data_IF_038310632530
#
_entry.id   IF_038310632530
#
_cell.length_a   1.000
_cell.length_b   1.000
_cell.length_c   1.000
_cell.angle_alpha   90.00
_cell.angle_beta   90.00
_cell.angle_gamma   90.00
#
_symmetry.space_group_name_H-M   'P 1'
#
loop_
_entity.id
_entity.type
_entity.pdbx_description
1 polymer ?
#
# COMPACT_ATOMS: atom_id res chain seq x y z
N UNK A 1 47.14 -53.70 8.37
CA UNK A 1 46.84 -52.86 9.85
C UNK A 1 45.88 -51.87 9.53
N UNK A 2 44.63 -52.17 10.36
CA UNK A 2 43.19 -51.28 10.19
C UNK A 2 43.81 -49.92 10.92
N UNK A 3 43.75 -48.54 10.40
CA UNK A 3 43.79 -47.45 11.53
C UNK A 3 42.48 -47.46 11.73
N UNK A 4 41.91 -47.23 13.32
CA UNK A 4 40.71 -47.30 13.87
C UNK A 4 40.65 -45.38 13.87
N UNK A 5 39.40 -45.23 12.99
CA UNK A 5 38.82 -43.90 13.31
C UNK A 5 38.72 -43.16 14.01
N UNK A 6 38.95 -42.25 14.81
CA UNK A 6 39.28 -41.31 15.81
C UNK A 6 37.50 -40.88 15.72
N UNK A 7 37.11 -40.90 17.41
CA UNK A 7 35.53 -40.28 17.90
C UNK A 7 35.32 -39.35 17.37
N UNK A 8 36.20 -38.27 17.72
CA UNK A 8 35.99 -36.79 16.82
C UNK A 8 35.71 -37.03 15.47
N UNK A 9 36.58 -37.75 14.76
CA UNK A 9 36.24 -37.51 12.83
C UNK A 9 34.97 -38.68 12.52
N UNK A 10 34.44 -39.12 13.64
CA UNK A 10 33.20 -39.83 13.58
C UNK A 10 32.02 -39.08 13.88
N UNK A 11 32.17 -38.04 14.64
CA UNK A 11 30.73 -37.10 15.34
C UNK A 11 31.03 -35.63 14.49
N UNK A 12 32.11 -35.31 13.72
CA UNK A 12 32.55 -34.39 13.29
C UNK A 12 33.15 -34.30 11.96
N UNK A 13 32.76 -35.42 11.39
CA UNK A 13 33.42 -35.89 9.74
C UNK A 13 33.11 -34.32 9.22
N UNK A 14 34.97 -33.80 8.33
CA UNK A 14 35.00 -33.04 7.82
C UNK A 14 33.94 -32.74 6.48
N UNK A 15 33.32 -31.68 6.59
CA UNK A 15 32.38 -31.25 5.68
C UNK A 15 33.15 -31.14 4.27
N UNK A 16 34.21 -30.77 4.23
CA UNK A 16 35.42 -30.12 3.51
C UNK A 16 36.71 -31.02 3.27
N UNK A 17 36.67 -31.69 2.28
CA UNK A 17 37.96 -32.32 2.06
C UNK A 17 39.02 -31.91 0.89
N UNK A 18 40.27 -32.22 1.09
CA UNK A 18 41.42 -31.29 0.36
C UNK A 18 40.70 -31.60 -1.26
N UNK A 19 40.36 -31.92 -1.96
CA UNK A 19 39.36 -32.25 -3.01
C UNK A 19 38.52 -31.18 -3.21
N UNK A 20 37.84 -30.49 -1.97
CA UNK A 20 36.64 -29.38 -2.53
C UNK A 20 37.47 -27.99 -2.66
N UNK A 21 38.64 -28.27 -2.28
CA UNK A 21 39.62 -26.65 -2.18
C UNK A 21 39.66 -26.64 -3.86
N UNK A 22 40.12 -27.65 -4.79
CA UNK A 22 41.01 -27.61 -5.77
C UNK A 22 39.57 -28.18 -6.86
N UNK A 23 38.30 -28.39 -6.43
CA UNK A 23 37.16 -28.36 -7.66
C UNK A 23 36.26 -27.14 -7.57
N UNK A 24 36.34 -26.47 -8.99
CA UNK A 24 35.77 -25.13 -8.73
C UNK A 24 34.20 -25.29 -8.51
N UNK A 25 33.35 -24.64 -7.74
CA UNK A 25 32.11 -25.00 -7.09
C UNK A 25 31.18 -25.24 -8.52
N UNK A 26 30.67 -26.11 -8.85
CA UNK A 26 29.11 -26.00 -9.67
C UNK A 26 28.16 -25.91 -9.07
N UNK A 27 28.50 -24.77 -9.46
CA UNK A 27 26.72 -24.24 -10.12
C UNK A 27 25.46 -23.65 -9.44
N UNK A 28 25.46 -24.82 -8.54
CA UNK A 28 24.25 -24.64 -8.16
C UNK A 28 23.97 -24.09 -6.55
N UNK A 29 24.37 -24.36 -5.53
CA UNK A 29 24.46 -24.60 -4.26
C UNK A 29 25.46 -22.88 -3.57
N UNK A 30 25.67 -22.08 -4.65
CA UNK A 30 26.05 -20.45 -4.26
C UNK A 30 24.81 -19.79 -4.69
N UNK A 31 23.83 -20.16 -5.30
CA UNK A 31 22.49 -19.26 -5.96
C UNK A 31 21.65 -19.91 -5.12
N UNK A 32 21.30 -20.77 -4.10
CA UNK A 32 20.62 -20.65 -3.51
C UNK A 32 20.86 -20.33 -2.20
N UNK A 33 22.16 -20.14 -1.57
CA UNK A 33 22.67 -19.83 -0.32
C UNK A 33 22.45 -18.01 -0.52
N UNK A 34 23.06 -17.44 -1.62
CA UNK A 34 22.33 -16.49 -2.00
C UNK A 34 20.96 -15.95 -1.84
N UNK A 35 20.06 -16.57 -2.67
CA UNK A 35 18.90 -16.35 -2.41
C UNK A 35 17.99 -16.56 -1.24
N UNK A 36 18.61 -17.23 -0.21
CA UNK A 36 17.89 -17.20 1.38
C UNK A 36 18.77 -16.02 1.84
N UNK A 37 19.88 -15.70 1.56
CA UNK A 37 20.25 -14.42 2.01
C UNK A 37 19.60 -12.81 2.03
N UNK A 38 19.63 -12.89 0.25
CA UNK A 38 18.64 -11.96 -0.06
C UNK A 38 17.15 -12.15 0.81
N UNK A 39 16.50 -12.90 0.61
CA UNK A 39 15.38 -12.75 1.51
C UNK A 39 15.49 -12.99 3.12
N UNK A 40 16.16 -13.71 3.58
CA UNK A 40 16.22 -12.93 5.06
C UNK A 40 16.58 -11.68 5.18
N UNK A 41 17.28 -10.75 4.12
CA UNK A 41 17.44 -9.05 4.61
C UNK A 41 16.21 -8.62 3.97
N UNK A 42 15.30 -8.99 3.09
CA UNK A 42 14.56 -8.69 2.82
C UNK A 42 13.12 -8.25 3.94
N UNK A 43 13.01 -9.65 4.50
CA UNK A 43 12.56 -10.16 6.00
C UNK A 43 12.88 -8.82 7.23
N UNK A 44 13.99 -8.89 7.39
CA UNK A 44 14.82 -7.71 8.29
C UNK A 44 14.30 -6.82 8.20
N UNK A 45 14.63 -6.21 6.61
CA UNK A 45 13.85 -4.70 6.11
C UNK A 45 12.58 -4.19 6.80
N UNK A 46 11.76 -5.50 6.11
CA UNK A 46 10.68 -4.95 6.52
C UNK A 46 10.08 -4.63 7.92
N UNK A 47 10.62 -6.05 8.61
CA UNK A 47 11.03 -5.83 10.02
C UNK A 47 11.32 -4.07 10.72
N UNK A 48 12.78 -4.06 10.51
CA UNK A 48 12.42 -2.67 10.58
C UNK A 48 12.57 -0.88 9.99
N UNK A 49 11.50 -1.34 9.01
CA UNK A 49 10.99 -0.60 8.32
C UNK A 49 9.32 -0.23 9.14
N UNK A 50 8.65 -1.64 9.34
CA UNK A 50 7.09 -1.35 10.49
C UNK A 50 7.77 -0.83 11.58
N UNK A 51 8.78 -1.18 12.40
CA UNK A 51 9.21 -0.84 13.49
C UNK A 51 9.33 0.52 13.78
N UNK A 52 10.32 1.33 12.27
CA UNK A 52 10.59 2.57 12.39
C UNK A 52 8.91 3.05 12.56
N UNK A 53 8.04 2.91 11.78
CA UNK A 53 7.18 3.84 10.98
C UNK A 53 5.77 3.43 12.49
N UNK A 54 6.20 2.48 13.72
CA UNK A 54 5.56 2.07 14.87
C UNK A 54 6.17 3.42 15.59
N UNK A 55 7.08 3.76 15.86
CA UNK A 55 7.69 4.09 16.89
C UNK A 55 7.63 5.42 16.40
N UNK A 56 7.34 6.13 15.12
CA UNK A 56 6.98 7.74 14.81
C UNK A 56 5.76 7.54 14.82
N UNK A 57 5.18 7.00 14.51
CA UNK A 57 3.38 7.31 15.10
C UNK A 57 2.89 7.44 16.77
N UNK A 58 3.77 6.43 17.60
CA UNK A 58 3.69 6.13 18.94
C UNK A 58 4.28 7.94 18.94
N UNK A 59 5.67 8.37 18.69
CA UNK A 59 5.88 9.89 18.98
C UNK A 59 4.44 10.91 18.56
N UNK A 60 4.37 10.81 17.44
CA UNK A 60 3.24 11.35 16.89
C UNK A 60 2.01 11.31 17.96
N UNK A 61 1.56 10.49 18.50
CA UNK A 61 0.39 10.03 19.77
C UNK A 61 0.78 11.03 20.60
N UNK A 62 2.35 10.76 21.48
CA UNK A 62 2.72 11.60 22.30
C UNK A 62 2.78 12.65 22.45
N UNK A 63 2.58 13.38 21.54
CA UNK A 63 3.13 15.18 21.07
C UNK A 63 1.26 15.06 21.30
N UNK A 64 0.33 14.60 20.38
CA UNK A 64 -0.90 14.90 20.49
C UNK A 64 -1.67 14.73 21.66
N UNK A 65 -1.20 13.87 22.61
CA UNK A 65 -1.48 12.91 24.51
C UNK A 65 -1.25 14.64 24.81
N UNK A 66 0.18 14.86 25.01
CA UNK A 66 0.70 15.91 25.84
C UNK A 66 0.19 17.71 25.11
N UNK A 67 -0.02 17.75 24.16
CA UNK A 67 -1.13 18.92 23.84
C UNK A 67 -2.40 19.04 24.17
N UNK A 68 -3.34 17.63 24.16
CA UNK A 68 -4.44 17.37 24.60
C UNK A 68 -4.34 17.87 25.91
N UNK A 69 -3.46 16.96 27.17
CA UNK A 69 -2.98 17.27 28.64
C UNK A 69 -3.07 18.70 28.95
N UNK A 70 -2.02 19.44 27.87
CA UNK A 70 -2.05 21.01 28.50
C UNK A 70 -2.86 21.82 27.98
N UNK A 71 -3.84 21.66 26.99
CA UNK A 71 -5.19 21.72 26.52
C UNK A 71 -6.08 22.10 27.60
N UNK A 72 -6.14 20.81 28.52
CA UNK A 72 -7.37 20.53 29.63
C UNK A 72 -6.91 21.06 30.83
N UNK A 73 -5.69 20.49 31.40
CA UNK A 73 -4.90 21.29 32.79
C UNK A 73 -4.89 22.74 32.14
N UNK A 74 -4.83 23.82 31.57
CA UNK A 74 -5.25 25.00 31.15
C UNK A 74 -6.79 25.70 31.51
N UNK A 75 -7.69 24.29 31.14
CA UNK A 75 -9.12 25.06 30.95
C UNK A 75 -9.40 24.59 31.90
N UNK A 76 -9.15 23.77 32.73
CA UNK A 76 -9.77 23.40 33.93
C UNK A 76 -9.71 24.23 35.02
N UNK A 77 -10.38 25.20 35.43
CA UNK A 77 -10.12 26.18 36.77
C UNK A 77 -9.79 25.26 37.85
N UNK A 78 -8.46 25.58 38.50
CA UNK A 78 -8.73 25.25 39.88
C UNK A 78 -9.37 25.88 40.79
N UNK A 79 -10.39 25.23 40.92
CA UNK A 79 -11.30 25.81 42.65
C UNK A 79 -10.71 25.39 43.71
N UNK A 80 -10.26 26.90 44.52
CA UNK A 80 -10.07 27.39 45.83
C UNK A 80 -10.89 26.46 46.38
N UNK A 81 -10.61 25.60 46.95
CA UNK A 81 -10.92 24.78 48.08
C UNK A 81 -10.99 26.09 49.33
N UNK A 82 -12.59 26.34 50.10
CA UNK A 82 -12.39 27.59 50.63
C UNK A 82 -13.03 26.47 52.05
N UNK A 83 -11.83 26.78 52.86
CA UNK A 83 -11.77 26.70 54.28
C UNK A 83 -12.56 27.55 54.84
N UNK A 84 -14.03 27.73 55.65
CA UNK A 84 -14.99 28.30 56.17
C UNK A 84 -14.42 28.14 57.87
N UNK A 85 -13.51 29.03 58.17
CA UNK A 85 -13.50 29.08 60.40
C UNK A 85 -14.23 30.52 60.33
N UNK A 86 -15.68 30.55 60.50
CA UNK A 86 -16.44 31.51 61.19
C UNK A 86 -16.65 31.32 62.19
N UNK A 87 -15.64 31.69 63.25
CA UNK A 87 -16.61 31.73 64.77
C UNK A 87 -16.92 32.94 65.09
N UNK A 88 -18.16 33.07 65.40
CA UNK A 88 -19.30 34.19 66.10
C UNK A 88 -18.92 34.69 67.57
N UNK A 89 -18.41 36.08 67.37
CA UNK A 89 -18.38 36.76 68.66
C UNK A 89 -19.61 37.91 68.49
N UNK A 90 -20.68 38.08 69.42
CA UNK A 90 -22.22 38.56 69.73
C UNK A 90 -21.21 39.93 70.09
N UNK A 91 -21.88 40.64 70.28
CA UNK A 91 -22.19 42.18 70.19
C UNK A 91 -23.02 41.92 71.54
N UNK A 92 -22.36 42.88 72.66
CA UNK A 92 -22.77 43.30 74.38
C UNK A 92 -23.26 44.68 74.07
N UNK A 93 -24.36 44.98 73.71
CA UNK A 93 -25.18 46.42 73.86
C UNK A 93 -25.21 46.60 75.33
N UNK A 94 -24.37 46.73 76.40
CA UNK A 94 -24.99 47.32 77.96
C UNK A 94 -25.64 48.75 77.72
N UNK A 95 -27.08 48.70 77.53
CA UNK A 95 -27.50 49.93 78.14
C UNK A 95 -27.56 49.73 80.14
N UNK A 96 -26.81 50.68 80.19
CA UNK A 96 -26.91 50.86 81.81
C UNK A 96 -27.71 52.42 81.72
N UNK A 97 -29.05 52.32 81.87
CA UNK A 97 -29.81 53.41 82.35
C UNK A 97 -30.31 53.34 84.08
N UNK A 98 -29.07 54.15 84.34
CA UNK A 98 -29.26 54.07 85.94
C UNK A 98 -29.63 55.29 86.59
N UNK A 99 -31.39 55.57 87.02
CA UNK A 99 -32.04 56.19 87.88
C UNK A 99 -31.60 58.05 88.23
N UNK A 100 -32.34 58.56 87.59
CA UNK A 100 -33.81 58.71 88.16
C UNK A 100 -33.59 58.98 89.48
N UNK A 101 -33.16 60.28 90.13
CA UNK A 101 -33.61 60.39 91.67
C UNK A 101 -35.08 60.44 91.58
N UNK A 102 -36.04 59.89 91.83
CA UNK A 102 -36.77 59.66 93.16
C UNK A 102 -36.25 60.44 94.19
N UNK A 103 -36.18 61.84 94.34
CA UNK A 103 -36.66 62.62 95.57
C UNK A 103 -38.40 62.84 96.10
N UNK A 104 -39.00 61.50 96.34
CA UNK A 104 -39.99 61.59 97.62
C UNK A 104 -39.67 62.37 98.57
N UNK A 105 -39.38 63.40 98.54
CA UNK A 105 -39.45 64.12 100.38
C UNK A 105 -40.53 64.24 100.86
N UNK A 106 -41.16 63.31 101.36
CA UNK A 106 -42.10 63.27 102.42
C UNK A 106 -41.31 64.77 103.46
N UNK A 107 -42.85 65.02 103.89
CA UNK A 107 -43.22 66.28 104.53
C UNK A 107 -42.09 66.50 105.91
N UNK A 108 -41.91 67.74 106.00
CA UNK A 108 -41.70 68.51 107.60
C UNK A 108 -39.99 68.66 107.71
N UNK A 109 -39.59 69.91 106.64
CA UNK A 109 -38.53 70.99 107.40
C UNK A 109 -39.28 72.32 107.03
N UNK A 110 -39.16 72.99 108.10
CA UNK A 110 -39.38 74.54 107.87
C UNK A 110 -39.11 75.33 107.70
N UNK A 111 -39.16 76.28 106.75
CA UNK A 111 -38.36 77.77 106.66
C UNK A 111 -37.20 77.31 106.47
N UNK A 112 -36.47 77.40 105.58
CA UNK A 112 -35.64 78.03 104.75
C UNK A 112 -35.67 78.74 103.49
N UNK A 113 -36.43 79.43 103.37
CA UNK A 113 -36.55 80.43 102.12
C UNK A 113 -35.21 81.16 102.17
N UNK A 114 -34.34 81.35 102.98
CA UNK A 114 -32.74 82.42 102.75
C UNK A 114 -31.64 81.92 102.32
N UNK A 115 -31.23 80.83 101.74
CA UNK A 115 -30.18 80.69 101.78
C UNK A 115 -30.17 79.91 99.84
N UNK A 116 -30.74 81.12 99.03
CA UNK A 116 -30.36 80.51 97.89
C UNK A 116 -29.75 82.18 97.53
N UNK A 117 -28.52 81.97 97.01
CA UNK A 117 -27.83 83.28 96.65
C UNK A 117 -28.18 84.04 95.15
N UNK A 118 -29.06 82.97 94.92
CA UNK A 118 -29.58 83.38 93.48
C UNK A 118 -31.08 83.81 93.45
N UNK A 119 -30.94 84.35 92.32
CA UNK A 119 -32.64 84.89 92.19
C UNK A 119 -33.39 84.03 91.40
N UNK A 120 -34.51 83.78 91.58
CA UNK A 120 -35.20 83.34 90.57
C UNK A 120 -35.41 83.45 89.38
N UNK A 121 -35.40 84.18 89.06
CA UNK A 121 -34.84 84.70 87.36
C UNK A 121 -33.35 84.30 87.07
N UNK A 122 -32.51 84.10 87.87
CA UNK A 122 -31.31 83.79 87.08
C UNK A 122 -30.98 82.54 87.04
N UNK A 123 -31.90 81.60 87.87
CA UNK A 123 -32.03 80.01 88.18
C UNK A 123 -32.70 79.57 87.18
N UNK A 124 -33.47 80.37 86.43
CA UNK A 124 -35.02 80.14 85.43
C UNK A 124 -33.84 80.29 83.69
N UNK A 125 -32.88 81.26 83.75
CA UNK A 125 -31.91 81.54 82.29
C UNK A 125 -31.16 80.27 82.77
N UNK A 126 -30.72 79.94 84.00
CA UNK A 126 -29.26 79.55 83.85
C UNK A 126 -29.88 77.92 83.46
N UNK A 127 -31.36 76.95 83.91
CA UNK A 127 -32.02 76.01 83.35
C UNK A 127 -32.73 76.10 81.89
N UNK A 128 -32.64 77.00 81.68
CA UNK A 128 -32.82 77.37 80.29
C UNK A 128 -31.53 77.05 79.33
N UNK A 129 -30.50 77.88 79.66
CA UNK A 129 -29.08 77.55 79.14
C UNK A 129 -28.93 75.99 78.94
N UNK A 130 -28.63 75.28 80.46
CA UNK A 130 -28.21 73.97 80.42
C UNK A 130 -29.17 73.11 79.62
N UNK A 131 -30.93 73.41 79.42
CA UNK A 131 -31.79 72.68 78.57
C UNK A 131 -30.90 72.75 76.96
N UNK A 132 -30.75 73.90 76.56
CA UNK A 132 -30.51 74.60 75.19
C UNK A 132 -29.05 73.79 74.66
N UNK A 133 -27.84 73.30 75.83
CA UNK A 133 -27.29 73.19 75.54
C UNK A 133 -27.25 71.34 75.78
N UNK A 134 -27.66 70.97 76.29
CA UNK A 134 -28.25 69.37 76.27
C UNK A 134 -28.98 69.09 75.16
N UNK A 135 -30.01 69.88 74.61
CA UNK A 135 -30.37 69.60 73.19
C UNK A 135 -29.28 69.21 72.33
N UNK A 136 -28.89 70.68 72.37
CA UNK A 136 -27.18 70.40 71.64
C UNK A 136 -26.41 69.69 71.32
N UNK A 137 -26.27 68.69 72.60
CA UNK A 137 -25.21 67.88 72.92
C UNK A 137 -26.00 66.89 72.42
N UNK A 138 -27.34 66.67 72.37
CA UNK A 138 -28.25 65.30 71.95
C UNK A 138 -27.98 65.26 70.23
N UNK A 139 -27.92 66.64 69.74
CA UNK A 139 -28.52 66.94 68.56
C UNK A 139 -27.14 66.70 67.70
N UNK A 140 -25.92 66.91 68.12
CA UNK A 140 -24.91 66.71 67.87
C UNK A 140 -24.01 65.21 68.21
N UNK A 141 -24.62 64.37 69.14
CA UNK A 141 -24.32 62.98 69.50
C UNK A 141 -25.17 62.75 68.44
N UNK A 142 -26.73 62.42 67.53
CA UNK A 142 -27.21 61.92 66.48
C UNK A 142 -26.74 61.91 65.50
N UNK A 143 -25.97 63.21 65.13
CA UNK A 143 -25.14 63.29 63.95
C UNK A 143 -24.02 62.57 64.03
N UNK A 144 -23.35 62.14 65.25
CA UNK A 144 -22.08 61.54 64.66
C UNK A 144 -22.46 59.72 64.76
N UNK A 145 -23.57 59.35 65.60
CA UNK A 145 -24.11 58.56 64.89
C UNK A 145 -24.61 58.32 63.87
N UNK A 146 -25.45 58.75 62.79
CA UNK A 146 -25.53 59.05 61.61
C UNK A 146 -24.39 59.01 60.60
N UNK A 147 -23.18 59.72 61.07
CA UNK A 147 -22.15 60.00 60.27
C UNK A 147 -21.38 58.05 60.01
N UNK A 148 -21.23 57.80 61.62
CA UNK A 148 -20.96 56.54 61.94
C UNK A 148 -21.22 55.47 61.20
N UNK A 149 -22.89 55.96 60.77
CA UNK A 149 -23.37 54.52 60.08
C UNK A 149 -23.61 54.71 58.73
N UNK A 150 -22.78 55.82 58.06
CA UNK A 150 -22.69 56.14 56.90
C UNK A 150 -21.03 55.45 56.60
N UNK A 151 -20.46 55.62 57.40
CA UNK A 151 -19.06 55.50 57.27
C UNK A 151 -19.01 53.98 56.78
N UNK A 152 -19.57 53.35 57.79
CA UNK A 152 -20.00 51.68 58.34
C UNK A 152 -20.76 51.52 56.33
N UNK A 153 -21.36 51.77 56.74
CA UNK A 153 -21.94 51.35 55.05
C UNK A 153 -21.09 51.46 53.85
N UNK A 154 -20.33 52.89 53.60
CA UNK A 154 -19.26 53.22 52.87
C UNK A 154 -18.16 51.95 52.61
N UNK A 155 -17.63 51.71 53.76
CA UNK A 155 -16.75 50.58 54.14
C UNK A 155 -17.42 49.52 53.48
N UNK A 156 -18.39 48.78 53.74
CA UNK A 156 -19.41 47.73 53.31
C UNK A 156 -19.66 47.86 52.02
N UNK A 157 -20.11 48.57 51.20
CA UNK A 157 -20.07 48.92 49.87
C UNK A 157 -18.64 49.28 49.06
N UNK A 158 -17.48 49.79 49.69
CA UNK A 158 -16.03 49.78 49.02
C UNK A 158 -15.71 48.05 49.10
N UNK A 159 -15.80 47.21 49.97
CA UNK A 159 -15.59 45.71 50.18
C UNK A 159 -15.65 44.98 48.96
N UNK A 160 -17.25 45.31 49.01
CA UNK A 160 -18.36 44.71 48.31
C UNK A 160 -17.51 45.04 46.33
N UNK A 161 -17.27 46.31 46.31
CA UNK A 161 -16.62 47.01 44.69
C UNK A 161 -15.66 46.14 44.43
N UNK A 162 -14.42 46.14 46.01
CA UNK A 162 -13.32 45.60 45.66
C UNK A 162 -13.39 43.89 45.40
N UNK A 163 -13.81 43.07 46.34
CA UNK A 163 -14.27 41.64 45.72
C UNK A 163 -14.72 41.54 44.65
N UNK A 164 -15.59 42.32 43.90
CA UNK A 164 -16.38 42.56 42.78
C UNK A 164 -15.17 42.54 41.62
N UNK A 165 -14.67 43.45 41.81
CA UNK A 165 -13.21 44.18 40.84
C UNK A 165 -12.34 43.09 40.64
N UNK A 166 -12.16 42.08 42.21
CA UNK A 166 -11.38 41.13 41.54
C UNK A 166 -11.52 39.92 40.74
N UNK A 167 -12.86 39.67 41.19
CA UNK A 167 -13.97 38.61 40.45
C UNK A 167 -13.49 38.42 39.16
N UNK A 168 -14.00 40.15 38.81
CA UNK A 168 -14.16 40.50 37.08
C UNK A 168 -12.34 40.55 36.63
N UNK A 169 -11.33 40.57 37.33
CA UNK A 169 -10.07 40.52 36.79
C UNK A 169 -9.73 38.87 36.44
N UNK A 170 -9.98 38.24 37.59
CA UNK A 170 -9.77 37.14 37.45
C UNK A 170 -10.66 36.23 36.45
N UNK A 171 -11.90 36.32 36.05
CA UNK A 171 -12.84 35.87 34.83
C UNK A 171 -11.94 36.87 33.96
N UNK A 172 -11.22 38.07 33.40
CA UNK A 172 -10.97 38.34 32.09
C UNK A 172 -9.68 37.65 31.87
N UNK A 173 -8.92 37.61 33.26
CA UNK A 173 -7.44 36.60 32.81
C UNK A 173 -7.80 35.23 32.34
N UNK A 174 -8.82 34.80 32.83
CA UNK A 174 -8.97 33.17 32.38
C UNK A 174 -9.79 33.08 30.87
N UNK A 175 -10.07 34.75 30.94
CA UNK A 175 -10.93 34.82 29.17
C UNK A 175 -9.87 35.14 28.09
N UNK A 176 -8.62 35.70 28.67
CA UNK A 176 -7.78 35.66 27.76
C UNK A 176 -6.91 34.30 27.66
N UNK A 177 -6.46 34.16 28.68
CA UNK A 177 -5.89 32.62 28.31
C UNK A 177 -6.40 31.76 27.87
N UNK A 178 -7.81 31.49 27.63
CA UNK A 178 -8.79 30.84 26.97
C UNK A 178 -8.68 31.09 25.39
N UNK A 179 -8.86 32.66 25.58
CA UNK A 179 -8.89 32.74 24.00
C UNK A 179 -7.34 32.70 23.46
N UNK A 180 -6.26 32.48 24.09
CA UNK A 180 -5.01 32.18 23.67
C UNK A 180 -4.94 30.71 23.36
N UNK A 181 -5.56 29.57 24.08
CA UNK A 181 -5.34 28.33 23.92
C UNK A 181 -6.21 28.58 22.56
N UNK A 182 -7.20 28.67 22.29
CA UNK A 182 -8.40 28.81 21.21
C UNK A 182 -6.78 29.27 19.84
N UNK A 183 -6.69 30.35 20.21
CA UNK A 183 -5.76 30.82 18.58
C UNK A 183 -4.69 29.78 18.24
N UNK A 184 -4.00 29.13 19.29
CA UNK A 184 -3.22 28.17 18.90
C UNK A 184 -3.63 26.65 18.77
N UNK A 185 -5.12 26.69 19.01
CA UNK A 185 -5.33 25.44 18.37
C UNK A 185 -6.26 25.09 17.06
N UNK A 186 -6.65 26.87 16.66
CA UNK A 186 -7.11 27.07 15.04
C UNK A 186 -5.54 26.80 14.18
N UNK A 187 -4.95 27.52 14.15
CA UNK A 187 -3.42 27.53 13.87
C UNK A 187 -2.97 26.11 13.73
N UNK A 188 -2.98 24.93 14.41
CA UNK A 188 -2.93 23.65 14.49
C UNK A 188 -3.50 22.95 13.40
N UNK A 189 -4.79 23.47 13.60
CA UNK A 189 -5.78 23.31 12.52
C UNK A 189 -5.75 23.15 11.28
N UNK A 190 -5.44 24.89 10.86
CA UNK A 190 -4.91 25.23 9.47
C UNK A 190 -3.11 24.41 9.23
N UNK A 191 -2.72 24.26 9.17
CA UNK A 191 -1.72 23.39 9.53
C UNK A 191 -1.99 22.12 9.20
N UNK A 192 -2.43 21.26 9.81
CA UNK A 192 -2.95 19.98 9.10
C UNK A 192 -4.01 19.88 8.40
N UNK A 193 -4.72 20.94 7.87
CA UNK A 193 -5.70 20.83 6.68
C UNK A 193 -4.83 21.19 5.58
N UNK A 194 -4.09 21.98 6.03
CA UNK A 194 -2.53 22.10 4.43
C UNK A 194 -2.04 20.93 4.26
N UNK A 195 -1.37 20.45 4.95
CA UNK A 195 -1.15 19.08 5.30
C UNK A 195 -1.73 18.02 4.32
N UNK A 196 -3.34 18.00 4.50
CA UNK A 196 -3.97 16.92 4.15
C UNK A 196 -4.58 17.70 2.91
N UNK A 197 -4.66 18.79 2.45
CA UNK A 197 -4.61 19.37 1.24
C UNK A 197 -3.43 18.58 0.16
N UNK A 198 -2.28 19.21 0.34
CA UNK A 198 -1.48 18.68 0.16
C UNK A 198 -1.08 17.02 -0.49
N UNK A 199 -1.23 16.35 0.96
CA UNK A 199 -1.88 14.55 0.93
C UNK A 199 -2.54 14.22 -0.36
N UNK A 200 -4.26 14.96 -0.37
CA UNK A 200 -5.11 14.89 -1.53
C UNK A 200 -4.90 15.07 -2.46
N UNK A 201 -4.08 16.32 -2.82
CA UNK A 201 -3.57 17.05 -4.31
C UNK A 201 -2.04 16.18 -4.85
N UNK A 202 -1.47 15.20 -4.04
CA UNK A 202 -0.45 13.87 -4.75
C UNK A 202 -1.55 12.88 -5.08
N UNK A 203 -2.28 12.45 -4.37
CA UNK A 203 -2.79 11.49 -4.51
C UNK A 203 -3.35 11.52 -6.12
N UNK A 204 -4.49 12.85 -6.00
CA UNK A 204 -5.26 12.64 -7.51
C UNK A 204 -4.06 13.09 -8.61
N UNK A 205 -2.57 13.36 -7.75
CA UNK A 205 -1.84 13.08 -9.22
C UNK A 205 -1.42 12.21 -9.87
N UNK A 206 -1.31 11.04 -8.60
CA UNK A 206 -1.36 9.56 -9.09
C UNK A 206 -2.00 8.91 -9.44
N UNK A 207 -3.48 9.28 -8.80
CA UNK A 207 -4.47 8.90 -9.65
C UNK A 207 -4.56 8.86 -11.07
N UNK A 208 -4.71 10.43 -11.20
CA UNK A 208 -4.15 10.95 -12.70
C UNK A 208 -3.13 9.89 -13.58
N UNK A 209 -1.78 9.67 -13.01
CA UNK A 209 -1.19 9.16 -13.89
C UNK A 209 -1.71 7.16 -14.14
N UNK A 210 -1.63 6.88 -12.85
CA UNK A 210 -2.50 5.26 -12.73
C UNK A 210 -3.67 5.36 -14.07
N UNK A 211 -4.44 6.12 -13.93
CA UNK A 211 -5.68 6.47 -14.86
C UNK A 211 -5.19 6.40 -16.55
N UNK A 212 -3.95 7.10 -16.72
CA UNK A 212 -3.14 7.19 -17.80
C UNK A 212 -2.32 6.03 -18.62
N UNK A 213 -1.76 5.55 -17.40
CA UNK A 213 -1.39 3.68 -17.47
C UNK A 213 -2.09 2.63 -18.07
N UNK A 214 -3.84 2.96 -17.25
CA UNK A 214 -4.60 1.81 -17.53
C UNK A 214 -5.15 2.38 -18.99
N UNK A 215 -5.34 3.54 -19.22
CA UNK A 215 -5.41 3.87 -20.78
C UNK A 215 -4.79 3.34 -21.74
N UNK A 216 -3.00 3.48 -21.53
CA UNK A 216 -1.89 3.04 -22.45
C UNK A 216 -2.16 1.20 -22.25
N UNK A 217 -2.32 0.86 -21.32
CA UNK A 217 -2.43 -0.63 -21.50
C UNK A 217 -3.89 -1.64 -22.11
N UNK A 218 -5.02 -0.59 -22.01
CA UNK A 218 -6.20 -1.12 -22.07
C UNK A 218 -6.30 -0.80 -24.32
N UNK A 219 -5.42 0.42 -24.47
CA UNK A 219 -4.78 0.38 -26.22
C UNK A 219 -4.31 -0.93 -26.46
N UNK A 220 -3.17 -1.26 -25.59
CA UNK A 220 -2.08 -2.21 -26.13
C UNK A 220 -2.83 -3.30 -26.33
N UNK A 221 -3.29 -3.76 -25.19
CA UNK A 221 -4.08 -5.40 -25.34
C UNK A 221 -5.05 -5.16 -26.55
N UNK A 222 -5.74 -3.85 -26.85
CA UNK A 222 -6.81 -3.90 -27.86
C UNK A 222 -5.84 -4.28 -29.18
N UNK A 223 -4.46 -3.81 -29.53
CA UNK A 223 -3.77 -3.41 -30.29
C UNK A 223 -3.58 -5.10 -30.23
N UNK A 224 -3.10 -5.81 -29.21
CA UNK A 224 -2.64 -7.40 -29.09
C UNK A 224 -3.46 -8.14 -29.32
N UNK A 225 -4.63 -8.45 -29.09
CA UNK A 225 -6.22 -8.59 -29.49
C UNK A 225 -6.34 -9.15 -31.53
N UNK A 226 -6.10 -7.67 -31.71
CA UNK A 226 -6.44 -7.24 -33.17
C UNK A 226 -5.06 -8.13 -34.04
N UNK A 227 -4.12 -8.29 -33.60
CA UNK A 227 -2.74 -9.03 -33.69
C UNK A 227 -2.66 -10.42 -33.98
N UNK A 228 -3.11 -10.85 -32.69
CA UNK A 228 -3.56 -12.24 -32.62
C UNK A 228 -4.84 -12.50 -33.26
N UNK A 229 -6.02 -11.79 -33.27
CA UNK A 229 -6.80 -12.31 -34.68
C UNK A 229 -6.49 -12.20 -36.14
N UNK A 230 -5.58 -11.34 -36.49
CA UNK A 230 -4.88 -11.38 -38.01
C UNK A 230 -4.29 -12.56 -38.41
N UNK A 231 -2.98 -12.85 -37.00
CA UNK A 231 -2.51 -14.05 -37.40
C UNK A 231 -3.04 -15.41 -37.54
N UNK A 232 -4.17 -15.41 -36.41
CA UNK A 232 -5.17 -16.60 -36.57
C UNK A 232 -5.61 -16.67 -37.89
N UNK A 233 -6.57 -15.37 -38.74
CA UNK A 233 -6.63 -15.62 -40.08
C UNK A 233 -5.59 -16.11 -40.85
N UNK A 234 -4.10 -15.58 -40.90
CA UNK A 234 -2.83 -15.74 -41.66
C UNK A 234 -2.57 -17.41 -41.68
N UNK A 235 -2.76 -17.94 -40.66
CA UNK A 235 -2.19 -19.50 -40.12
C UNK A 235 -3.17 -20.33 -40.82
N UNK A 236 -4.81 -19.75 -40.65
CA UNK A 236 -5.81 -20.58 -41.36
C UNK A 236 -5.82 -20.94 -42.85
N UNK A 237 -5.38 -19.17 -43.44
CA UNK A 237 -5.07 -19.34 -44.94
C UNK A 237 -3.78 -20.55 -45.19
N UNK A 238 -2.68 -20.41 -44.47
CA UNK A 238 -1.55 -21.09 -44.32
C UNK A 238 -1.72 -22.47 -44.29
N UNK A 239 -2.42 -22.90 -43.64
CA UNK A 239 -2.84 -24.34 -43.02
C UNK A 239 -3.55 -24.90 -44.82
N UNK A 240 -4.69 -24.11 -45.54
CA UNK A 240 -5.65 -24.53 -46.39
C UNK A 240 -4.40 -24.22 -47.81
N UNK A 241 -3.80 -23.50 -47.94
CA UNK A 241 -2.68 -23.66 -48.97
C UNK A 241 -1.65 -24.90 -48.57
N UNK A 242 -1.48 -25.52 -47.68
CA UNK A 242 -0.39 -26.23 -47.06
C UNK A 242 -1.15 -27.70 -47.52
N UNK A 243 -2.69 -27.93 -47.28
CA UNK A 243 -3.14 -29.03 -47.87
C UNK A 243 -3.61 -28.86 -49.16
N UNK A 244 -3.66 -27.97 -49.67
CA UNK A 244 -4.40 -27.59 -51.23
C UNK A 244 -2.56 -28.16 -52.07
N UNK A 245 -1.50 -27.55 -51.43
CA UNK A 245 -0.32 -27.94 -51.90
C UNK A 245 -0.13 -29.46 -51.87
N UNK A 246 -0.32 -30.11 -50.82
CA UNK A 246 -0.26 -31.83 -50.49
C UNK A 246 -0.76 -32.43 -51.34
N UNK A 247 -2.42 -32.12 -51.64
CA UNK A 247 -3.24 -32.05 -52.53
C UNK A 247 -2.72 -32.66 -54.12
N UNK A 248 -1.97 -31.05 -54.29
CA UNK A 248 -1.78 -31.25 -55.34
C UNK A 248 -0.37 -32.00 -55.90
N UNK A 249 0.64 -31.98 -54.92
CA UNK A 249 1.87 -33.37 -55.35
C UNK A 249 1.40 -34.28 -55.28
N UNK A 250 0.53 -35.07 -54.32
CA UNK A 250 0.10 -36.11 -54.74
C UNK A 250 -0.77 -36.42 -56.36
N UNK A 251 -1.32 -35.86 -56.18
CA UNK A 251 -2.05 -35.44 -58.01
C UNK A 251 -1.19 -35.89 -58.68
N UNK A 252 0.05 -35.22 -58.48
CA UNK A 252 1.23 -34.75 -59.83
C UNK A 252 1.92 -36.35 -59.53
N UNK A 253 2.30 -37.04 -58.18
CA UNK A 253 3.38 -37.65 -58.00
C UNK A 253 2.50 -39.20 -58.25
N UNK A 254 1.26 -39.21 -58.60
CA UNK A 254 0.30 -40.56 -59.01
C UNK A 254 -0.02 -40.13 -60.80
N UNK A 255 0.18 -39.25 -61.20
CA UNK A 255 0.34 -38.59 -62.70
C UNK A 255 1.35 -39.03 -63.31
N UNK A 256 2.49 -38.92 -62.30
CA UNK A 256 4.06 -39.25 -62.58
C UNK A 256 4.51 -40.63 -62.93
N UNK A 257 3.41 -41.18 -61.89
CA UNK A 257 3.67 -42.70 -61.72
C UNK A 257 2.92 -44.14 -63.03
N UNK A 258 1.73 -43.07 -63.01
CA UNK A 258 0.77 -43.10 -64.25
C UNK A 258 1.89 -43.91 -65.70
N UNK A 259 2.41 -42.35 -66.04
CA UNK A 259 2.92 -41.74 -66.97
C UNK A 259 4.29 -42.60 -67.20
N UNK A 260 5.18 -43.24 -66.04
CA UNK A 260 5.79 -44.51 -66.32
C UNK A 260 5.82 -45.87 -66.32
N UNK A 261 4.26 -46.23 -65.75
CA UNK A 261 3.95 -47.12 -66.36
C UNK A 261 3.41 -47.44 -67.65
N UNK A 262 2.84 -46.38 -68.25
CA UNK A 262 2.38 -46.38 -69.58
C UNK A 262 3.69 -46.57 -70.44
N UNK A 263 4.53 -46.00 -70.12
CA UNK A 263 6.17 -45.82 -70.75
C UNK A 263 6.83 -47.08 -70.99
N UNK A 264 7.07 -47.91 -69.48
CA UNK A 264 7.32 -49.47 -69.99
C UNK A 264 6.24 -50.10 -70.38
N UNK A 265 4.95 -50.38 -70.34
CA UNK A 265 4.03 -50.81 -71.29
C UNK A 265 3.91 -50.77 -72.45
N UNK A 266 4.69 -49.82 -73.16
CA UNK A 266 4.81 -49.09 -74.59
C UNK A 266 6.10 -50.10 -74.91
N UNK A 267 6.89 -50.00 -74.13
CA UNK A 267 8.66 -50.75 -74.66
C UNK A 267 8.30 -52.31 -74.40
N UNK A 268 7.71 -53.00 -73.27
CA UNK A 268 7.40 -53.83 -73.57
C UNK A 268 6.60 -54.13 -74.65
N UNK A 269 6.05 -53.80 -74.89
CA UNK A 269 4.50 -53.96 -76.34
C UNK A 269 5.75 -53.91 -77.54
N UNK A 270 6.67 -52.63 -77.43
CA UNK A 270 7.40 -52.66 -78.89
C UNK A 270 8.66 -54.04 -78.35
N UNK A 271 9.52 -54.41 -77.62
CA UNK A 271 10.04 -55.64 -77.46
C UNK A 271 9.52 -56.95 -77.76
N UNK A 272 8.41 -57.12 -77.42
CA UNK A 272 7.34 -57.92 -77.63
C UNK A 272 7.23 -58.33 -79.16
N UNK A 273 6.88 -57.55 -79.92
CA UNK A 273 6.48 -57.18 -81.22
C UNK A 273 7.92 -57.13 -82.18
N UNK A 274 8.94 -56.83 -81.68
CA UNK A 274 10.19 -57.53 -82.17
C UNK A 274 11.02 -58.82 -81.98
N UNK A 275 10.77 -59.39 -80.94
CA UNK A 275 10.59 -60.64 -80.35
C UNK A 275 10.03 -61.32 -81.60
N UNK A 276 8.43 -61.19 -81.71
CA UNK A 276 7.52 -61.96 -82.97
C UNK A 276 8.16 -61.87 -84.00
N UNK A 277 8.55 -60.30 -84.66
CA UNK A 277 9.03 -60.32 -85.55
C UNK A 277 10.17 -61.17 -86.33
N UNK A 278 11.35 -61.51 -85.15
CA UNK A 278 12.86 -62.15 -85.07
C UNK A 278 12.60 -63.78 -85.11
N UNK A 279 11.46 -64.25 -84.42
CA UNK A 279 10.87 -65.69 -84.21
C UNK A 279 10.23 -65.53 -85.92
N UNK A 280 9.35 -65.46 -86.54
CA UNK A 280 8.52 -65.65 -87.67
C UNK A 280 9.86 -65.26 -88.59
N UNK A 281 11.38 -64.08 -88.72
CA UNK A 281 12.18 -64.41 -89.53
C UNK A 281 13.16 -65.79 -89.61
N UNK A 282 13.39 -65.99 -88.08
CA UNK A 282 14.02 -67.42 -87.80
C UNK A 282 13.16 -68.63 -87.88
N UNK A 283 11.44 -68.79 -88.36
CA UNK A 283 11.12 -69.42 -88.69
C UNK A 283 10.94 -69.77 -90.26
N UNK A 284 11.09 -68.78 -90.72
CA UNK A 284 11.60 -68.22 -92.36
C UNK A 284 12.85 -69.24 -92.83
N UNK A 285 13.78 -68.42 -92.17
CA UNK A 285 15.59 -68.91 -92.70
C UNK A 285 15.47 -70.69 -92.08
N UNK A 286 14.65 -71.18 -91.02
CA UNK A 286 14.39 -72.34 -91.03
C UNK A 286 14.21 -73.22 -91.38
N UNK A 287 12.78 -72.86 -92.29
CA UNK A 287 12.15 -73.35 -93.61
C UNK A 287 13.19 -73.40 -94.89
N UNK A 288 13.38 -72.07 -95.09
CA UNK A 288 14.55 -71.91 -96.73
C UNK A 288 15.73 -73.37 -96.01
N UNK A 289 16.02 -73.29 -95.02
CA UNK A 289 17.23 -74.17 -94.50
C UNK A 289 16.96 -75.73 -95.06
N UNK A 290 15.89 -75.87 -94.00
CA UNK A 290 14.73 -77.46 -95.08
C UNK A 290 15.19 -77.40 -96.19
N UNK A 291 14.61 -76.31 -96.80
CA UNK A 291 14.45 -76.74 -98.50
C UNK A 291 15.92 -76.62 -99.41
N UNK A 292 16.87 -76.07 -98.36
CA UNK A 292 18.56 -76.11 -98.79
C UNK A 292 18.73 -77.41 -98.86
N UNK A 293 18.78 -77.78 -97.41
CA UNK A 293 19.46 -79.18 -97.10
C UNK A 293 18.75 -80.29 -97.74
N UNK A 294 17.01 -80.57 -98.57
CA UNK A 294 16.45 -81.17 -99.24
C UNK A 294 16.67 -80.86 -100.65
N UNK A 295 17.42 -80.13 -101.02
CA UNK A 295 17.85 -79.34 -102.76
C UNK A 295 19.22 -80.21 -102.44
N UNK A 296 20.16 -80.22 -101.71
CA UNK A 296 21.22 -80.80 -101.59
C UNK A 296 21.41 -82.09 -101.35
N UNK A 297 20.36 -82.51 -100.36
CA UNK A 297 19.61 -83.97 -101.20
C UNK A 297 19.86 -84.59 -102.20
N UNK A 298 19.16 -83.77 -102.59
CA UNK A 298 18.50 -84.44 -103.81
C UNK A 298 19.58 -84.34 -105.00
N UNK A 299 20.61 -83.43 -104.65
CA UNK A 299 21.82 -83.03 -105.76
C UNK A 299 22.97 -84.45 -105.50
N UNK A 300 23.26 -85.03 -104.07
CA UNK A 300 24.01 -85.80 -103.47
C UNK A 300 23.40 -86.95 -104.12
N UNK A 301 22.48 -87.44 -104.31
CA UNK A 301 21.16 -88.43 -104.89
C UNK A 301 21.49 -88.40 -106.59
N UNK A 302 21.42 -87.36 -107.04
CA UNK A 302 21.79 -87.53 -108.14
C UNK A 302 22.96 -87.56 -108.81
N UNK A 303 24.16 -87.22 -107.99
CA UNK A 303 25.42 -87.52 -107.73
C UNK A 303 25.86 -88.97 -107.81
N UNK A 304 25.01 -89.08 -106.94
CA UNK A 304 25.35 -90.71 -106.34
C UNK A 304 24.97 -91.89 -107.49
N UNK A 305 23.87 -91.51 -108.13
CA UNK A 305 23.39 -92.05 -108.99
C UNK A 305 23.77 -92.06 -110.34
N UNK A 306 24.79 -91.31 -110.81
CA UNK A 306 25.56 -90.70 -111.34
C UNK A 306 26.93 -92.18 -111.49
N UNK A 307 26.89 -92.96 -112.82
CA UNK A 307 27.99 -94.19 -112.89
C UNK A 307 29.53 -93.00 -112.60
N UNK A 308 30.27 -93.82 -111.71
CA UNK A 308 31.41 -93.58 -111.41
C UNK A 308 32.55 -93.37 -112.98
N UNK A 309 32.54 -92.30 -113.63
CA UNK A 309 33.51 -91.82 -114.46
C UNK A 309 34.33 -91.19 -114.59
N UNK A 310 35.72 -91.77 -114.20
CA UNK A 310 36.72 -91.15 -113.87
C UNK A 310 37.36 -90.32 -112.79
N UNK A 311 38.11 -90.07 -112.00
CA UNK A 311 38.89 -88.94 -111.13
C UNK A 311 39.24 -88.03 -112.63
N UNK A 312 39.59 -86.71 -112.37
CA UNK A 312 40.60 -86.23 -112.53
C UNK A 312 41.21 -85.34 -110.87
N UNK A 313 42.16 -85.53 -110.76
CA UNK A 313 43.31 -85.17 -109.95
C UNK A 313 43.18 -83.45 -110.12
N UNK A 314 42.36 -82.75 -108.96
CA UNK A 314 42.90 -81.08 -108.92
C UNK A 314 41.78 -80.64 -108.07
N UNK A 315 41.91 -80.12 -106.71
CA UNK A 315 42.72 -79.01 -106.23
C UNK A 315 42.79 -79.56 -105.07
N UNK A 316 44.18 -79.45 -104.42
CA UNK A 316 44.69 -78.67 -103.02
C UNK A 316 44.74 -77.46 -103.14
N UNK A 317 43.25 -76.65 -102.32
CA UNK A 317 44.05 -75.44 -101.90
C UNK A 317 43.70 -75.05 -100.18
N UNK A 318 44.09 -75.25 -99.34
CA UNK A 318 44.39 -74.18 -97.94
C UNK A 318 42.96 -73.93 -97.28
N UNK A 319 43.02 -74.55 -95.96
CA UNK A 319 42.83 -73.02 -94.69
C UNK A 319 43.39 -71.98 -95.09
N UNK A 320 42.55 -70.80 -94.76
CA UNK A 320 42.92 -69.64 -94.03
C UNK A 320 41.97 -69.31 -93.28
N UNK A 321 42.61 -69.10 -91.82
CA UNK A 321 42.17 -68.91 -90.92
C UNK A 321 41.11 -67.54 -91.01
N UNK A 322 40.07 -66.95 -90.47
CA UNK A 322 40.29 -65.80 -89.17
C UNK A 322 39.41 -65.97 -88.48
#
# INVERSE_FOLDING_TARGET
MAKEEHWVQRLFSPQFTVQDLFEPPGGEDSLTFEKRSKERAKKVEKIYNLATKKIQEEEKRKRKDYISKMIVHECEPKLPEKDSDSKNTTTACKNTTLYSGDSNFGSDIEDYEDICIWKSKDLAIIRQEMREKHLELKAQKIQLLNLNAEIAELKTKYKKTEEAYENVQQALSLSKRKSQCYALHVQQLEKDNLKKDLELQAAKEELKEKSKTVSNLSRDLHKAKMEIQSLVLQNKDLQKQGIQSKQQQEIRNVALIEKEKLQYSLHLKKLHQEMETIREEMNREKLLHARNLSALDLLRKHFSSLPTSKIPDNFKVNFIQK
#
